data_IF_365940960300
#
_entry.id   IF_365940960300
#
_cell.length_a   1.000
_cell.length_b   1.000
_cell.length_c   1.000
_cell.angle_alpha   90.00
_cell.angle_beta   90.00
_cell.angle_gamma   90.00
#
_symmetry.space_group_name_H-M   'P 1'
#
loop_
_entity.id
_entity.type
_entity.pdbx_description
1 polymer ?
#
# COMPACT_ATOMS: atom_id res chain seq x y z
N UNK A 1 -10.15 1.42 3.50
CA UNK A 1 -8.68 2.24 3.23
C UNK A 1 -7.80 1.15 2.30
N UNK A 2 -7.27 1.29 1.49
CA UNK A 2 -6.31 0.14 1.33
C UNK A 2 -4.85 1.18 1.21
N UNK A 3 -3.50 0.09 1.17
CA UNK A 3 -2.14 0.30 1.10
C UNK A 3 -1.90 0.52 -0.36
N UNK A 4 -1.56 1.15 -1.15
CA UNK A 4 -1.61 1.19 -2.45
C UNK A 4 0.03 1.90 -2.66
N UNK A 5 0.48 0.34 -3.43
CA UNK A 5 1.98 0.19 -4.23
C UNK A 5 1.73 0.09 -5.59
N UNK A 6 2.82 0.77 -6.18
CA UNK A 6 3.13 0.44 -7.66
C UNK A 6 4.65 0.37 -8.03
N UNK A 7 5.24 -0.80 -9.02
CA UNK A 7 6.23 -1.43 -9.42
C UNK A 7 6.49 -0.74 -10.95
N UNK A 8 7.67 -0.07 -11.18
CA UNK A 8 8.08 0.53 -12.51
C UNK A 8 8.98 -0.57 -13.45
N UNK A 9 8.44 -1.28 -14.33
CA UNK A 9 9.61 -2.17 -15.00
C UNK A 9 9.71 -1.57 -16.30
N UNK A 10 11.32 -1.25 -16.89
CA UNK A 10 11.35 -0.55 -18.30
C UNK A 10 11.25 -1.90 -19.46
N UNK A 11 11.03 -1.27 -20.75
CA UNK A 11 10.84 -1.92 -21.54
C UNK A 11 11.84 -3.06 -22.02
N UNK A 12 13.40 -3.33 -21.54
CA UNK A 12 14.08 -4.41 -21.54
C UNK A 12 14.25 -5.31 -20.68
N UNK A 13 13.39 -5.00 -19.47
CA UNK A 13 13.27 -6.21 -18.88
C UNK A 13 12.14 -7.21 -18.50
N UNK A 14 10.97 -6.39 -19.78
CA UNK A 14 9.72 -7.23 -20.52
C UNK A 14 9.17 -7.79 -21.38
N UNK A 15 10.61 -7.14 -22.40
CA UNK A 15 10.19 -7.70 -23.61
C UNK A 15 10.54 -9.02 -24.36
N UNK A 16 10.54 -9.67 -23.85
CA UNK A 16 11.30 -10.99 -24.06
C UNK A 16 10.18 -12.05 -23.44
N UNK A 17 9.10 -11.82 -22.54
CA UNK A 17 7.78 -11.97 -22.11
C UNK A 17 6.45 -11.10 -23.05
N UNK A 18 5.88 -12.34 -23.99
CA UNK A 18 4.63 -12.10 -24.22
C UNK A 18 3.55 -11.32 -23.25
N UNK A 19 3.03 -10.45 -23.58
CA UNK A 19 2.12 -9.54 -22.60
C UNK A 19 0.74 -10.65 -21.97
N UNK A 20 0.51 -11.78 -22.65
CA UNK A 20 -0.77 -12.70 -22.04
C UNK A 20 -0.13 -13.53 -21.63
N UNK A 21 1.29 -14.10 -21.56
CA UNK A 21 2.10 -14.77 -20.69
C UNK A 21 1.87 -14.17 -19.14
N UNK A 22 2.78 -13.28 -19.18
CA UNK A 22 3.16 -11.92 -18.28
C UNK A 22 1.69 -12.00 -17.29
N UNK A 23 0.47 -11.71 -18.04
CA UNK A 23 -0.99 -11.74 -17.16
C UNK A 23 -1.14 -12.86 -16.50
N UNK A 24 -0.62 -14.02 -16.92
CA UNK A 24 -1.12 -15.09 -16.72
C UNK A 24 -0.34 -15.60 -15.38
N UNK A 25 1.18 -15.65 -15.70
CA UNK A 25 2.06 -15.60 -14.65
C UNK A 25 1.98 -14.79 -13.22
N UNK A 26 1.50 -13.60 -13.82
CA UNK A 26 1.07 -12.80 -11.78
C UNK A 26 -0.17 -13.46 -11.78
N UNK A 27 -1.28 -13.77 -12.14
CA UNK A 27 -2.91 -13.63 -12.03
C UNK A 27 -2.48 -15.37 -11.19
N UNK A 28 -1.81 -16.23 -11.72
CA UNK A 28 -1.21 -17.87 -11.22
C UNK A 28 -0.73 -17.55 -9.94
N UNK A 29 0.07 -17.06 -9.49
CA UNK A 29 1.10 -16.91 -8.71
C UNK A 29 0.02 -15.99 -7.67
N UNK A 30 -0.32 -14.94 -7.76
CA UNK A 30 -1.13 -13.99 -7.24
C UNK A 30 -2.40 -14.97 -6.36
N UNK A 31 -3.28 -15.88 -6.85
CA UNK A 31 -4.16 -16.86 -6.57
C UNK A 31 -3.71 -17.75 -5.95
N UNK A 32 -2.05 -18.84 -5.81
CA UNK A 32 -1.34 -18.95 -5.15
C UNK A 32 -0.82 -18.58 -3.95
N UNK A 33 -0.59 -17.12 -4.11
CA UNK A 33 0.18 -16.56 -2.79
C UNK A 33 -1.12 -16.38 -1.74
N UNK A 34 -2.08 -16.15 -2.44
CA UNK A 34 -3.69 -15.83 -1.70
C UNK A 34 -4.14 -16.96 -0.90
N UNK A 35 -3.46 -18.25 -1.06
CA UNK A 35 -3.59 -19.39 -0.44
C UNK A 35 -3.30 -19.58 1.15
N UNK A 36 -2.26 -18.95 1.02
CA UNK A 36 -0.84 -18.60 2.21
C UNK A 36 -1.61 -17.79 2.81
N UNK A 37 -1.98 -16.47 2.05
CA UNK A 37 -2.36 -14.72 2.87
C UNK A 37 -4.30 -15.15 2.31
N UNK A 38 -4.67 -16.30 2.78
CA UNK A 38 -6.54 -15.96 2.73
C UNK A 38 -7.29 -15.23 3.29
N UNK A 39 -7.07 -14.27 4.58
CA UNK A 39 -7.80 -13.31 4.44
C UNK A 39 -7.96 -12.34 3.69
N UNK A 40 -7.12 -11.96 2.97
CA UNK A 40 -6.90 -11.21 1.54
C UNK A 40 -7.51 -11.62 0.14
N UNK A 41 -8.33 -12.44 0.23
CA UNK A 41 -9.09 -13.33 -0.71
C UNK A 41 -10.16 -13.36 -0.29
N UNK A 42 -10.63 -12.71 1.26
CA UNK A 42 -12.37 -13.12 1.93
C UNK A 42 -13.03 -12.04 1.24
N UNK A 43 -14.35 -11.53 1.66
CA UNK A 43 -14.81 -10.27 2.33
C UNK A 43 -14.77 -9.44 3.38
N UNK A 44 -15.27 -8.34 3.44
CA UNK A 44 -15.25 -7.37 4.68
C UNK A 44 -16.71 -7.24 4.94
N UNK A 45 -17.25 -7.94 6.42
CA UNK A 45 -18.56 -7.83 7.38
C UNK A 45 -18.51 -6.49 8.02
N UNK A 46 -19.52 -6.02 8.65
CA UNK A 46 -20.06 -5.10 9.15
C UNK A 46 -18.58 -4.21 9.83
N UNK A 47 -17.63 -4.14 8.24
CA UNK A 47 -16.39 -2.76 8.67
C UNK A 47 -15.24 -3.49 9.61
N UNK A 48 -15.65 -4.32 10.26
CA UNK A 48 -14.44 -5.03 11.67
C UNK A 48 -14.25 -6.47 11.41
N UNK A 49 -15.24 -7.32 10.66
CA UNK A 49 -14.46 -8.33 10.63
C UNK A 49 -14.69 -9.25 9.03
N UNK A 50 -13.36 -10.14 9.16
CA UNK A 50 -13.22 -10.53 7.48
C UNK A 50 -13.66 -12.17 7.39
N UNK A 51 -14.65 -12.28 6.41
CA UNK A 51 -14.98 -13.14 6.32
C UNK A 51 -13.94 -14.04 5.35
N UNK A 52 -13.34 -15.08 5.60
CA UNK A 52 -12.54 -16.21 4.48
C UNK A 52 -13.56 -16.84 3.60
N UNK A 53 -14.24 -16.07 3.08
CA UNK A 53 -15.43 -17.10 1.75
C UNK A 53 -14.53 -17.03 0.07
N UNK A 54 -13.56 -16.53 0.30
CA UNK A 54 -12.82 -17.36 -1.17
C UNK A 54 -13.65 -16.26 -1.55
N UNK A 55 -13.77 -14.56 -1.57
CA UNK A 55 -14.66 -14.25 -2.79
C UNK A 55 -13.41 -13.36 -3.34
N UNK A 56 -12.08 -13.52 -3.60
CA UNK A 56 -11.13 -12.99 -4.39
C UNK A 56 -10.52 -12.30 -4.15
N UNK A 57 -9.90 -11.96 -5.26
CA UNK A 57 -8.95 -10.19 -5.52
C UNK A 57 -9.38 -10.48 -7.02
N UNK A 58 -9.48 -9.03 -7.42
CA UNK A 58 -9.55 -8.17 -8.61
C UNK A 58 -8.02 -8.41 -8.95
N UNK A 59 -7.83 -8.42 -10.37
CA UNK A 59 -6.89 -8.29 -11.37
C UNK A 59 -7.12 -7.74 -12.95
N UNK A 60 -6.79 -6.36 -12.37
CA UNK A 60 -6.85 -5.82 -13.76
C UNK A 60 -5.71 -5.79 -14.83
N UNK A 61 -6.33 -5.49 -16.01
CA UNK A 61 -4.64 -5.37 -17.38
C UNK A 61 -5.03 -3.83 -17.89
N UNK A 62 -4.97 -3.21 -18.24
CA UNK A 62 -4.89 -1.82 -18.92
C UNK A 62 -3.71 -1.16 -19.89
N UNK A 63 -3.89 -0.86 -20.71
CA UNK A 63 -3.14 0.25 -21.25
C UNK A 63 -2.93 1.89 -20.93
N UNK A 64 -1.87 2.49 -20.71
CA UNK A 64 -1.93 3.54 -20.72
C UNK A 64 -1.43 4.29 -21.93
N UNK A 65 -1.93 5.37 -22.43
CA UNK A 65 -1.46 5.90 -23.29
C UNK A 65 -0.53 7.01 -22.89
N UNK A 66 0.50 6.79 -22.62
CA UNK A 66 1.30 7.61 -22.33
C UNK A 66 2.87 6.92 -21.94
N UNK A 67 4.05 7.44 -21.82
CA UNK A 67 4.92 7.46 -21.54
C UNK A 67 5.28 7.00 -20.12
N UNK A 68 5.84 5.39 -19.71
CA UNK A 68 6.20 5.42 -18.07
C UNK A 68 6.90 6.67 -17.44
N UNK A 69 7.77 7.18 -18.13
CA UNK A 69 8.91 8.35 -17.26
C UNK A 69 7.63 9.33 -17.12
N UNK A 70 6.66 9.78 -17.90
CA UNK A 70 5.77 10.71 -17.55
C UNK A 70 4.87 10.44 -16.20
N UNK A 71 4.74 9.15 -15.97
CA UNK A 71 3.55 8.54 -15.22
C UNK A 71 4.55 8.23 -14.04
N UNK A 72 5.54 7.98 -14.13
CA UNK A 72 6.11 7.59 -12.58
C UNK A 72 6.71 8.38 -11.85
N UNK A 73 6.12 9.88 -11.94
CA UNK A 73 5.99 11.12 -10.80
C UNK A 73 4.86 11.36 -11.06
N UNK A 74 4.16 10.88 -11.44
CA UNK A 74 2.10 10.74 -10.79
C UNK A 74 1.99 8.89 -10.74
N UNK A 75 2.02 8.58 -9.60
CA UNK A 75 1.51 7.23 -9.61
C UNK A 75 0.16 6.85 -9.46
N UNK A 76 -0.67 7.61 -9.06
CA UNK A 76 -1.59 7.66 -9.18
C UNK A 76 -2.96 6.97 -10.23
N UNK A 77 -2.14 7.19 -11.39
CA UNK A 77 -2.65 6.80 -12.78
C UNK A 77 -2.66 5.54 -13.01
N UNK A 78 -1.77 4.80 -11.97
CA UNK A 78 -1.36 3.33 -12.60
C UNK A 78 -2.58 2.33 -11.83
N UNK A 79 -3.34 2.87 -10.99
CA UNK A 79 -4.29 2.21 -9.67
C UNK A 79 -5.64 2.50 -10.65
N UNK A 80 -6.62 1.74 -10.51
CA UNK A 80 -7.80 1.47 -10.92
C UNK A 80 -8.62 2.68 -10.34
N UNK A 81 -9.18 3.04 -11.14
CA UNK A 81 -10.03 4.56 -11.11
C UNK A 81 -11.61 4.41 -9.57
N UNK A 82 -11.82 4.87 -8.78
CA UNK A 82 -12.61 4.24 -8.08
C UNK A 82 -12.89 3.27 -6.87
N UNK A 83 -11.27 2.91 -7.14
CA UNK A 83 -11.29 2.43 -5.70
C UNK A 83 -11.18 3.03 -4.95
N UNK A 84 -12.06 2.63 -3.74
CA UNK A 84 -12.12 3.26 -2.56
C UNK A 84 -11.42 4.08 -1.54
N UNK A 85 -10.86 5.28 -2.26
CA UNK A 85 -9.78 6.28 -1.90
C UNK A 85 -10.23 7.40 -1.10
N UNK A 86 -11.63 7.47 -2.16
CA UNK A 86 -12.41 9.39 -1.82
C UNK A 86 -13.25 9.07 -1.45
N UNK A 87 -13.91 9.09 -0.37
CA UNK A 87 -15.13 8.93 -0.18
C UNK A 87 -16.24 8.29 -0.26
N UNK A 88 -17.32 7.90 0.42
CA UNK A 88 -18.23 6.47 0.61
C UNK A 88 -19.10 6.79 -0.54
N UNK A 89 -18.90 5.92 -1.41
CA UNK A 89 -20.19 5.61 -2.27
C UNK A 89 -19.44 4.31 -3.19
N UNK A 90 -19.84 2.94 -2.50
CA UNK A 90 -20.36 1.34 -3.05
C UNK A 90 -19.61 0.85 -4.80
N UNK A 91 -18.94 1.48 -4.71
CA UNK A 91 -18.05 0.62 -5.91
C UNK A 91 -17.11 -0.37 -6.82
N UNK A 92 -16.35 -0.16 -4.73
CA UNK A 92 -15.59 -1.98 -5.04
C UNK A 92 -16.11 -2.48 -4.66
N UNK A 93 -16.12 -4.11 -5.68
CA UNK A 93 -16.86 -5.69 -5.56
C UNK A 93 -16.94 -5.87 -4.21
N UNK A 94 -16.00 -5.05 -3.01
CA UNK A 94 -15.97 -5.59 -1.35
C UNK A 94 -14.45 -6.61 -1.80
N UNK A 95 -13.54 -6.48 -2.64
CA UNK A 95 -12.11 -7.49 -2.81
C UNK A 95 -11.22 -6.70 -1.73
N UNK A 96 -10.89 -7.58 -1.05
CA UNK A 96 -9.83 -6.84 -0.12
C UNK A 96 -8.49 -7.15 -0.80
N UNK A 97 -8.15 -7.45 -1.71
CA UNK A 97 -6.56 -7.34 -2.85
C UNK A 97 -7.08 -7.12 -3.93
N UNK A 98 -6.52 -5.92 -4.74
CA UNK A 98 -6.93 -5.59 -5.90
C UNK A 98 -5.32 -4.67 -6.76
N UNK A 99 -4.83 -5.74 -7.96
CA UNK A 99 -4.03 -5.32 -8.71
C UNK A 99 -4.03 -5.53 -9.79
N UNK A 100 -3.55 -4.81 -10.69
CA UNK A 100 -3.03 -3.91 -12.21
C UNK A 100 -1.78 -4.06 -12.33
N UNK A 101 -1.70 -4.78 -13.71
CA UNK A 101 -0.90 -4.35 -14.47
C UNK A 101 -1.34 -3.80 -15.92
N UNK A 102 -0.51 -2.64 -15.60
CA UNK A 102 -0.63 -1.53 -16.85
C UNK A 102 0.52 -1.76 -17.86
N UNK A 103 0.16 -1.17 -19.47
CA UNK A 103 1.40 -1.42 -20.09
C UNK A 103 1.64 0.03 -20.66
N UNK A 104 2.68 0.41 -20.52
CA UNK A 104 2.84 1.94 -21.74
C UNK A 104 3.11 2.13 -22.78
N UNK A 105 3.18 2.67 -23.83
CA UNK A 105 3.51 3.21 -25.37
C UNK A 105 5.15 2.94 -25.07
N UNK A 106 5.55 3.25 -24.00
CA UNK A 106 7.27 2.74 -24.31
C UNK A 106 7.71 1.20 -23.92
N UNK A 107 6.68 0.42 -24.09
CA UNK A 107 6.76 -0.97 -24.14
C UNK A 107 7.21 -1.09 -22.03
N UNK A 108 7.39 -0.34 -21.64
CA UNK A 108 7.26 -0.53 -20.29
C UNK A 108 6.16 -0.81 -19.48
N UNK A 109 6.22 -1.86 -18.32
CA UNK A 109 4.97 -1.70 -17.26
C UNK A 109 4.83 -1.13 -15.88
N UNK A 110 3.91 -1.20 -15.30
CA UNK A 110 3.85 -0.60 -13.89
C UNK A 110 2.70 -2.03 -13.18
N UNK A 111 3.02 -2.69 -12.54
CA UNK A 111 2.84 -3.77 -11.47
C UNK A 111 1.88 -2.75 -9.97
N UNK A 112 0.39 -2.92 -10.10
CA UNK A 112 0.05 -1.57 -8.69
C UNK A 112 -0.09 -3.05 -8.55
N UNK A 113 -0.42 -2.86 -6.92
CA UNK A 113 -1.20 -3.45 -5.78
C UNK A 113 -1.63 -2.79 -4.52
N UNK A 114 -2.81 -3.04 -4.49
CA UNK A 114 -3.79 -2.17 -3.48
C UNK A 114 -4.44 -3.65 -2.08
N UNK A 115 -3.43 -3.28 -1.06
CA UNK A 115 -4.28 -4.54 -0.17
C UNK A 115 -4.78 -3.48 1.09
N UNK A 116 -6.04 -3.98 1.57
CA UNK A 116 -7.01 -3.98 2.37
C UNK A 116 -5.96 -3.66 3.99
N UNK A 117 -5.79 -1.92 4.21
CA UNK A 117 -4.95 -1.90 5.95
C UNK A 117 -5.91 -2.42 6.62
N UNK A 118 -7.14 -2.70 6.65
CA UNK A 118 -7.79 -3.63 7.32
C UNK A 118 -7.76 -4.90 8.00
N UNK A 119 -6.96 -5.43 7.06
CA UNK A 119 -5.93 -7.31 7.22
C UNK A 119 -4.95 -7.05 7.49
N UNK A 120 -4.06 -5.91 7.51
CA UNK A 120 -2.61 -6.11 8.19
C UNK A 120 -2.69 -4.84 7.74
N UNK A 121 -1.03 -5.20 7.79
CA UNK A 121 -0.14 -3.29 8.09
C UNK A 121 0.56 -3.54 6.73
N UNK A 122 2.22 -2.34 6.80
CA UNK A 122 2.80 -2.49 5.98
C UNK A 122 3.90 -3.53 6.42
N UNK A 123 4.14 -4.18 7.21
CA UNK A 123 4.83 -5.64 7.62
C UNK A 123 4.36 -6.54 6.75
N UNK A 124 3.50 -7.06 6.82
CA UNK A 124 2.64 -8.04 6.41
C UNK A 124 2.25 -7.58 4.72
N UNK A 125 2.66 -6.35 4.23
CA UNK A 125 1.71 -5.95 2.98
C UNK A 125 3.34 -6.30 2.39
N UNK A 126 4.24 -5.48 2.59
CA UNK A 126 5.20 -6.17 2.58
C UNK A 126 5.82 -7.71 1.87
N UNK A 127 5.64 -8.58 3.16
CA UNK A 127 5.78 -9.85 3.11
C UNK A 127 5.06 -10.62 1.94
N UNK A 128 3.40 -10.18 2.06
CA UNK A 128 2.86 -10.51 0.99
C UNK A 128 3.76 -10.44 -0.31
N UNK A 129 4.10 -9.13 -0.71
CA UNK A 129 4.68 -8.68 -1.95
C UNK A 129 5.79 -9.72 -2.90
N UNK A 130 6.65 -9.62 -1.24
CA UNK A 130 8.11 -10.58 -1.62
C UNK A 130 7.59 -11.76 -2.04
N UNK A 131 6.56 -12.68 -1.05
CA UNK A 131 6.44 -14.22 -1.27
C UNK A 131 5.61 -14.31 -2.93
N UNK A 132 4.70 -13.20 -3.43
CA UNK A 132 4.14 -13.40 -4.19
C UNK A 132 5.27 -12.72 -5.77
N UNK A 133 6.06 -12.22 -5.69
CA UNK A 133 7.28 -11.85 -6.29
C UNK A 133 7.93 -13.76 -6.57
N UNK A 134 8.47 -13.84 -5.07
CA UNK A 134 8.71 -15.54 -5.16
C UNK A 134 8.07 -16.46 -5.79
N UNK A 135 7.21 -16.98 -5.63
CA UNK A 135 6.02 -17.39 -6.47
C UNK A 135 5.70 -17.44 -7.75
N UNK A 136 6.08 -15.81 -8.42
CA UNK A 136 6.29 -15.68 -10.11
C UNK A 136 7.53 -16.03 -10.37
N UNK A 137 8.43 -16.15 -9.62
CA UNK A 137 9.27 -16.97 -10.24
C UNK A 137 9.52 -18.20 -10.09
N UNK A 138 9.29 -18.64 -8.89
CA UNK A 138 9.39 -20.55 -8.96
C UNK A 138 7.76 -20.99 -8.27
N UNK A 139 6.97 -21.19 -9.08
CA UNK A 139 5.33 -21.65 -8.98
C UNK A 139 5.36 -23.02 -7.69
N UNK A 140 6.21 -23.20 -7.71
CA UNK A 140 6.93 -24.34 -6.99
C UNK A 140 7.18 -24.51 -5.58
N UNK A 141 7.51 -23.27 -5.16
CA UNK A 141 7.71 -22.84 -3.82
C UNK A 141 7.12 -23.30 -2.95
N UNK A 142 7.18 -23.39 -1.49
CA UNK A 142 6.16 -23.77 -0.53
C UNK A 142 6.67 -22.99 0.30
N UNK A 143 5.56 -21.79 0.87
CA UNK A 143 5.66 -21.16 1.35
C UNK A 143 5.60 -20.47 2.90
N UNK A 144 6.42 -20.31 3.82
CA UNK A 144 6.00 -20.24 5.24
C UNK A 144 5.58 -19.19 5.78
N UNK A 145 4.49 -18.41 5.72
CA UNK A 145 4.34 -17.05 6.11
C UNK A 145 4.97 -16.88 7.89
N UNK A 146 6.13 -16.89 7.62
CA UNK A 146 6.13 -16.25 9.70
C UNK A 146 5.76 -15.47 9.90
N UNK A 147 4.84 -14.15 9.45
CA UNK A 147 4.71 -13.13 9.99
C UNK A 147 3.63 -12.44 9.27
N UNK A 148 2.54 -13.88 8.80
CA UNK A 148 1.29 -13.72 8.27
C UNK A 148 0.75 -14.36 9.78
N UNK A 149 -0.08 -13.94 10.12
CA UNK A 149 -1.06 -14.05 11.53
C UNK A 149 -1.62 -15.36 11.63
N UNK A 150 -1.70 -16.48 11.29
CA UNK A 150 -2.35 -17.73 10.91
C UNK A 150 -2.82 -18.48 12.46
N UNK A 151 -1.90 -17.66 13.57
CA UNK A 151 -2.47 -18.02 14.82
C UNK A 151 -2.31 -16.67 16.04
N UNK A 152 -2.59 -15.41 15.33
CA UNK A 152 -2.59 -14.31 16.01
C UNK A 152 -3.98 -13.53 16.06
N UNK A 153 -5.05 -14.26 15.34
CA UNK A 153 -6.31 -13.32 15.62
C UNK A 153 -6.52 -14.23 16.77
N UNK A 154 -7.27 -13.90 18.21
CA UNK A 154 -7.92 -14.27 19.15
C UNK A 154 -9.28 -14.36 18.36
N UNK A 155 -9.76 -15.75 18.38
CA UNK A 155 -10.82 -16.08 17.53
C UNK A 155 -12.11 -15.58 17.92
N UNK A 156 -12.32 -14.29 17.47
CA UNK A 156 -13.63 -14.02 17.45
C UNK A 156 -14.67 -14.37 18.62
N UNK A 157 -15.26 -14.01 19.61
CA UNK A 157 -16.31 -15.14 19.69
C UNK A 157 -17.11 -15.64 19.01
N UNK A 158 -18.10 -16.44 19.08
CA UNK A 158 -18.61 -17.02 18.35
C UNK A 158 -19.83 -16.24 18.31
N UNK A 159 -20.35 -15.15 19.23
CA UNK A 159 -21.36 -14.21 18.88
C UNK A 159 -21.19 -13.18 18.68
N UNK A 160 -19.84 -12.79 18.09
CA UNK A 160 -19.69 -11.26 17.45
C UNK A 160 -18.74 -10.61 18.04
N UNK A 161 -18.44 -8.90 17.83
CA UNK A 161 -17.60 -8.91 18.08
C UNK A 161 -17.23 -8.45 19.35
N UNK A 162 -16.02 -8.71 20.20
CA UNK A 162 -16.14 -8.53 21.58
C UNK A 162 -16.08 -6.96 21.77
N UNK A 163 -17.75 -6.78 22.65
CA UNK A 163 -18.29 -5.45 23.22
C UNK A 163 -17.12 -5.50 24.15
N UNK A 164 -16.18 -5.43 24.58
CA UNK A 164 -14.96 -4.69 25.39
C UNK A 164 -16.55 -4.07 26.54
N UNK A 165 -16.81 -3.84 27.66
CA UNK A 165 -16.99 -3.05 28.28
C UNK A 165 -15.44 -2.10 27.89
N UNK A 166 -15.92 -0.41 27.70
CA UNK A 166 -15.24 0.54 27.91
C UNK A 166 -15.10 0.30 29.45
N UNK A 167 -14.24 -0.12 30.07
CA UNK A 167 -14.08 0.04 31.57
C UNK A 167 -13.27 1.21 31.48
N UNK A 168 -14.10 2.35 31.69
CA UNK A 168 -13.55 3.96 32.46
C UNK A 168 -13.08 3.64 33.90
N UNK A 169 -11.45 3.81 34.06
CA UNK A 169 -11.66 3.44 35.80
C UNK A 169 -12.18 4.63 36.77
N UNK A 170 -12.34 4.02 37.67
CA UNK A 170 -12.55 5.26 38.72
C UNK A 170 -11.81 5.65 39.18
N UNK A 171 -11.63 7.20 39.11
CA UNK A 171 -10.52 8.25 38.83
C UNK A 171 -10.78 9.31 40.43
N UNK A 172 -11.58 8.33 41.24
CA UNK A 172 -10.95 8.97 42.57
C UNK A 172 -10.35 8.21 43.49
N UNK A 173 -8.90 9.36 43.87
CA UNK A 173 -7.68 8.19 45.04
C UNK A 173 -6.57 8.38 43.84
N UNK A 174 -6.68 8.13 42.16
CA UNK A 174 -5.31 7.72 41.77
C UNK A 174 -4.12 8.78 42.09
N UNK A 175 -2.93 8.75 42.27
CA UNK A 175 -2.16 9.54 42.44
C UNK A 175 -0.74 9.34 41.32
N UNK A 176 -1.11 10.40 40.10
CA UNK A 176 -0.42 10.45 39.09
C UNK A 176 0.93 10.96 39.23
N UNK A 177 1.94 10.29 38.93
CA UNK A 177 3.79 10.76 38.60
C UNK A 177 3.66 10.93 37.45
N UNK A 178 3.72 11.85 36.72
CA UNK A 178 3.75 12.37 35.25
C UNK A 178 5.46 12.82 35.01
N UNK A 179 6.60 12.64 33.41
CA UNK A 179 6.68 13.53 33.01
C UNK A 179 6.09 14.04 31.70
N UNK A 180 5.28 14.80 31.78
CA UNK A 180 4.20 15.71 31.56
C UNK A 180 3.28 15.09 29.83
N UNK A 181 2.69 14.33 30.02
CA UNK A 181 1.71 13.93 28.97
C UNK A 181 0.85 15.10 29.33
N UNK A 182 0.62 15.81 27.88
CA UNK A 182 -0.27 17.10 27.57
C UNK A 182 -2.15 16.04 27.96
N UNK A 183 -2.81 16.72 28.82
CA UNK A 183 -4.37 16.41 28.18
C UNK A 183 -4.50 16.51 26.67
N UNK A 184 -5.06 15.43 25.90
CA UNK A 184 -5.91 15.77 24.84
C UNK A 184 -7.04 16.24 25.63
N UNK A 185 -7.64 17.43 25.86
CA UNK A 185 -8.67 18.16 26.13
C UNK A 185 -8.86 17.74 24.40
N UNK A 186 -10.36 17.57 23.83
CA UNK A 186 -10.10 17.97 22.37
C UNK A 186 -9.72 19.35 22.02
N UNK A 187 -8.63 19.32 21.79
CA UNK A 187 -7.97 20.66 21.42
C UNK A 187 -8.25 20.75 19.82
N UNK A 188 -8.44 21.29 19.01
CA UNK A 188 -8.54 20.95 17.67
C UNK A 188 -6.75 20.85 17.61
N UNK A 189 -6.36 20.13 17.32
CA UNK A 189 -4.82 19.95 16.85
C UNK A 189 -4.97 18.86 16.07
N UNK A 190 -4.28 19.55 14.92
CA UNK A 190 -3.49 18.52 13.77
C UNK A 190 -2.83 17.54 13.88
N UNK A 191 -3.20 16.14 13.98
CA UNK A 191 -2.61 15.02 13.81
C UNK A 191 -1.87 14.97 12.39
N UNK A 192 -0.76 14.66 12.29
CA UNK A 192 0.50 14.40 11.37
C UNK A 192 0.86 12.73 11.58
N UNK A 193 0.65 11.61 11.04
CA UNK A 193 1.17 10.57 10.47
C UNK A 193 2.49 10.50 9.99
N UNK A 194 3.32 9.88 10.09
CA UNK A 194 5.00 9.51 9.90
C UNK A 194 5.21 8.05 9.76
N UNK A 195 5.05 7.64 8.52
CA UNK A 195 5.98 5.99 8.77
C UNK A 195 7.00 6.08 7.94
N UNK A 196 8.13 4.96 8.48
CA UNK A 196 8.98 4.96 7.65
C UNK A 196 9.14 3.75 7.56
N UNK A 197 9.19 3.28 6.28
CA UNK A 197 9.56 1.79 5.51
C UNK A 197 10.75 1.44 4.87
N UNK A 198 12.24 2.49 5.19
CA UNK A 198 13.50 2.03 5.02
C UNK A 198 13.60 0.35 5.25
N UNK A 199 13.06 0.40 6.08
CA UNK A 199 13.91 -1.35 6.57
C UNK A 199 13.22 -2.24 5.95
N UNK A 200 12.18 -2.04 5.07
CA UNK A 200 11.47 -2.91 3.77
C UNK A 200 11.77 -2.20 2.39
N UNK A 201 13.06 -3.49 1.68
CA UNK A 201 13.57 -3.63 0.33
C UNK A 201 12.33 -3.77 -0.75
N UNK A 202 11.50 -2.78 -0.75
CA UNK A 202 11.06 -2.85 -2.05
C UNK A 202 11.16 -2.40 -3.85
N UNK A 203 11.93 -2.20 -3.15
CA UNK A 203 13.03 -1.52 -4.45
C UNK A 203 13.70 -2.89 -4.84
N UNK A 204 13.79 -4.16 -4.14
CA UNK A 204 14.24 -5.72 -4.89
C UNK A 204 13.32 -6.40 -4.94
N UNK A 205 12.19 -6.62 -5.33
CA UNK A 205 11.13 -7.11 -5.30
C UNK A 205 11.17 -7.63 -6.85
N UNK A 206 11.70 -8.54 -7.06
CA UNK A 206 11.56 -9.16 -8.19
C UNK A 206 10.54 -10.13 -8.89
N UNK A 207 10.14 -9.81 -9.65
CA UNK A 207 9.02 -10.91 -10.12
C UNK A 207 9.46 -12.22 -10.93
N UNK A 208 10.63 -12.17 -11.27
CA UNK A 208 11.36 -12.52 -12.58
C UNK A 208 11.35 -11.95 -13.61
N UNK A 209 11.32 -11.24 -13.77
CA UNK A 209 12.16 -10.03 -15.28
C UNK A 209 12.69 -8.81 -14.47
N UNK A 210 13.18 -9.07 -13.34
CA UNK A 210 14.45 -8.24 -12.80
C UNK A 210 14.04 -7.46 -11.91
N UNK A 211 14.24 -6.51 -11.25
CA UNK A 211 14.02 -5.17 -9.92
C UNK A 211 13.58 -3.82 -10.88
N UNK A 212 12.90 -3.61 -10.19
CA UNK A 212 11.59 -2.69 -10.99
C UNK A 212 12.75 -1.19 -10.64
N UNK A 213 12.93 -0.74 -12.04
CA UNK A 213 13.31 0.76 -11.92
C UNK A 213 12.83 1.49 -10.93
N UNK A 214 11.77 1.61 -10.46
CA UNK A 214 10.96 2.23 -9.15
C UNK A 214 9.87 1.93 -8.45
N UNK A 215 10.25 1.63 -7.42
CA UNK A 215 9.24 1.32 -6.21
C UNK A 215 7.94 2.68 -5.79
N UNK A 216 7.20 2.57 -5.61
CA UNK A 216 6.43 4.54 -5.67
C UNK A 216 5.19 3.46 -4.87
N UNK A 217 4.41 4.88 -4.49
CA UNK A 217 3.55 4.89 -3.54
C UNK A 217 2.18 5.37 -4.46
N UNK A 218 0.80 5.12 -4.13
CA UNK A 218 0.16 6.34 -4.84
C UNK A 218 -0.63 6.74 -3.62
N UNK A 219 -1.25 7.98 -4.02
CA UNK A 219 -1.83 9.19 -3.11
C UNK A 219 -3.10 8.35 -2.05
N UNK A 220 -2.46 8.23 -0.77
CA UNK A 220 -3.76 7.38 0.15
C UNK A 220 -4.74 8.34 0.22
N UNK A 221 -5.54 7.43 1.41
CA UNK A 221 -7.10 8.42 1.45
C UNK A 221 -6.52 9.40 2.51
N UNK A 222 -5.78 9.48 3.09
CA UNK A 222 -5.39 10.14 4.27
C UNK A 222 -4.34 11.41 4.19
N UNK A 223 -4.99 12.70 4.46
CA UNK A 223 -4.36 13.68 4.50
C UNK A 223 -3.46 13.73 5.79
N UNK A 224 -2.56 14.37 5.81
CA UNK A 224 -1.25 14.53 7.07
C UNK A 224 -0.74 13.15 6.82
N UNK A 225 -0.71 12.98 6.10
CA UNK A 225 0.46 11.50 6.12
C UNK A 225 1.55 11.94 5.72
N UNK A 226 3.07 11.10 5.78
CA UNK A 226 4.12 10.98 5.31
C UNK A 226 5.01 9.04 5.56
N UNK A 227 4.88 9.18 4.39
CA UNK A 227 5.43 8.33 4.37
C UNK A 227 7.13 8.14 3.65
N UNK A 228 7.91 7.44 4.40
CA UNK A 228 9.61 7.50 3.89
C UNK A 228 9.89 6.19 3.07
N UNK A 229 10.49 5.97 2.17
CA UNK A 229 10.94 4.82 1.22
C UNK A 229 12.27 5.18 0.81
N UNK A 230 13.10 4.16 0.48
CA UNK A 230 14.18 4.10 -0.23
C UNK A 230 14.10 4.61 -1.03
N UNK A 231 15.48 5.05 -1.77
CA UNK A 231 15.43 5.49 -3.38
C UNK A 231 15.89 3.92 -4.03
N UNK A 232 15.26 4.25 -5.60
CA UNK A 232 16.41 3.72 -6.32
C UNK A 232 17.95 3.37 -5.79
N UNK A 233 18.10 2.12 -5.95
CA UNK A 233 19.38 1.07 -5.79
C UNK A 233 20.99 2.13 -6.31
N UNK A 234 21.05 3.03 -7.72
CA UNK A 234 21.09 3.85 -8.61
C UNK A 234 21.31 4.93 -8.76
N UNK A 235 20.84 5.63 -7.33
CA UNK A 235 20.81 7.22 -6.85
C UNK A 235 21.42 7.05 -5.62
N UNK A 236 22.49 7.90 -5.45
CA UNK A 236 23.00 8.39 -3.91
C UNK A 236 21.84 7.98 -2.84
N UNK A 237 22.25 7.65 -1.00
CA UNK A 237 21.53 7.08 0.05
C UNK A 237 20.38 8.19 0.56
N UNK A 238 19.80 8.28 -0.64
CA UNK A 238 19.24 9.56 -0.07
C UNK A 238 17.39 8.76 0.87
N UNK A 239 16.33 9.39 0.95
CA UNK A 239 15.24 8.87 1.27
C UNK A 239 13.81 9.65 0.72
N UNK A 240 13.09 8.48 0.01
CA UNK A 240 11.79 9.39 -0.90
C UNK A 240 10.73 10.02 0.35
N UNK A 241 10.56 11.02 0.63
CA UNK A 241 8.97 11.12 1.28
C UNK A 241 8.18 11.54 0.51
N UNK A 242 7.26 10.69 0.70
CA UNK A 242 5.56 10.90 -0.19
C UNK A 242 4.90 11.47 1.47
N UNK A 243 4.84 12.37 0.74
CA UNK A 243 3.62 13.52 1.65
C UNK A 243 2.43 14.10 0.67
N UNK A 244 1.37 13.60 1.91
CA UNK A 244 0.08 14.03 1.29
C UNK A 244 -0.77 14.76 2.61
N UNK A 245 -0.81 15.73 2.29
CA UNK A 245 -1.21 16.86 2.96
C UNK A 245 -2.63 17.42 2.62
N UNK A 246 -2.97 18.34 3.10
CA UNK A 246 -4.06 19.65 2.65
C UNK A 246 -3.60 20.51 2.24
N UNK A 247 -4.13 20.86 0.86
CA UNK A 247 -4.02 21.82 0.02
C UNK A 247 -3.13 22.85 0.56
N UNK A 248 -3.99 23.74 1.70
CA UNK A 248 -3.12 24.94 1.88
C UNK A 248 -1.76 24.06 3.09
N UNK A 249 -1.73 23.33 3.31
CA UNK A 249 -0.54 22.85 4.43
C UNK A 249 0.47 22.43 3.13
N UNK A 250 0.21 21.98 2.05
CA UNK A 250 0.58 21.59 1.29
C UNK A 250 1.67 22.68 0.27
N UNK A 251 0.85 23.86 0.23
CA UNK A 251 1.26 24.80 -0.42
C UNK A 251 2.92 25.80 0.76
N UNK A 252 2.24 25.12 1.77
CA UNK A 252 3.06 25.82 2.92
C UNK A 252 4.55 24.79 3.17
N UNK A 253 4.43 23.91 2.91
CA UNK A 253 5.17 22.69 2.97
C UNK A 253 6.61 22.94 1.89
N UNK A 254 5.47 23.13 0.53
CA UNK A 254 6.85 23.08 -0.37
C UNK A 254 7.65 24.34 -0.76
N UNK A 255 6.99 25.44 0.08
CA UNK A 255 7.90 26.84 -0.18
C UNK A 255 8.84 27.05 1.06
N UNK A 256 8.94 26.09 2.33
CA UNK A 256 9.28 26.34 3.13
C UNK A 256 10.92 26.44 2.92
N UNK A 257 11.59 27.17 3.09
CA UNK A 257 13.15 27.61 2.94
C UNK A 257 13.91 26.50 3.50
N UNK A 258 13.61 25.66 4.92
CA UNK A 258 14.59 25.49 5.82
C UNK A 258 14.77 23.53 4.98
N UNK A 259 13.16 23.24 4.55
CA UNK A 259 12.53 21.94 4.18
C UNK A 259 13.94 21.94 3.11
N UNK A 260 13.38 22.69 1.58
CA UNK A 260 14.26 22.97 0.57
C UNK A 260 15.91 22.80 0.53
N UNK A 261 16.23 23.47 1.72
CA UNK A 261 18.05 23.04 2.11
C UNK A 261 18.44 21.82 2.02
N UNK A 262 17.76 20.82 2.19
CA UNK A 262 17.65 19.09 2.29
C UNK A 262 16.77 18.16 1.68
N UNK A 263 15.82 18.83 1.04
CA UNK A 263 14.76 18.17 0.08
C UNK A 263 14.61 18.78 -1.03
N UNK A 264 14.84 18.01 -2.22
CA UNK A 264 14.44 18.07 -3.71
C UNK A 264 12.64 17.78 -4.35
N UNK A 265 11.97 19.12 -3.69
CA UNK A 265 10.39 18.53 -3.95
C UNK A 265 10.34 18.06 -5.12
N UNK A 266 9.70 16.51 -5.48
CA UNK A 266 9.23 16.43 -6.97
C UNK A 266 7.14 16.32 -7.17
N UNK A 267 7.33 17.28 -8.06
CA UNK A 267 5.77 17.44 -8.02
C UNK A 267 4.82 16.42 -8.65
N UNK A 268 4.12 15.94 -8.20
CA UNK A 268 2.79 15.01 -8.65
C UNK A 268 1.37 15.99 -9.15
N UNK A 269 2.15 16.48 -10.05
CA UNK A 269 0.79 17.32 -10.91
C UNK A 269 -0.74 16.70 -11.22
N UNK A 270 -1.13 16.30 -10.30
CA UNK A 270 -2.58 15.39 -10.48
C UNK A 270 -3.41 17.00 -10.72
N UNK A 271 -3.51 17.35 -11.61
CA UNK A 271 -5.00 18.76 -12.23
C UNK A 271 -5.78 17.66 -13.14
N UNK A 272 -6.66 16.96 -12.31
CA UNK A 272 -8.04 16.36 -13.15
C UNK A 272 -8.63 17.15 -13.73
N UNK A 273 -8.87 17.24 -14.98
CA UNK A 273 -9.77 18.23 -15.37
C UNK A 273 -10.69 16.88 -15.87
#
# INVERSE_FOLDING_TARGET
>A
MYVPFVFFYPKHQVATIPKHQLSKFLTNSLSKTLTSYYPWAGSLKNNATIECDDHGAEFFEVEINSSMNKVVHNPDLTFPQGLCWRYSSSSTSGALTVAQLSHFECGGIALSLCLSHKVGDACNTYYFLRDWARLTRDPKIILSPRYFAKDSLMPSPFDGPMVYQIIEPRREGCIHKRTRKLAFQQRNCDVYHITSTLAFEFEKIDFGFGKPARASQGSGPSSNTFILMNTPADHDRGVNAFVNLKEQDMSIFKNDKDLLQFATPVYCSGRIK
#
